data_IF_450099395283
#
_entry.id   IF_450099395283
#
_cell.length_a   1.000
_cell.length_b   1.000
_cell.length_c   1.000
_cell.angle_alpha   90.00
_cell.angle_beta   90.00
_cell.angle_gamma   90.00
#
_symmetry.space_group_name_H-M   'P 1'
#
loop_
_entity.id
_entity.type
_entity.pdbx_description
1 polymer ?
#
# COMPACT_ATOMS: atom_id res chain seq x y z
N UNK A 1 32.16 6.70 27.55
CA UNK A 1 32.70 6.31 26.02
C UNK A 1 31.22 6.48 25.24
N UNK A 2 30.07 6.10 26.08
CA UNK A 2 28.71 6.06 25.17
C UNK A 2 28.06 7.41 25.68
N UNK A 3 28.44 8.20 26.26
CA UNK A 3 27.83 9.69 26.52
C UNK A 3 28.35 10.55 25.73
N UNK A 4 29.75 10.34 25.61
CA UNK A 4 30.36 11.33 24.47
C UNK A 4 30.26 11.17 23.11
N UNK A 5 30.25 9.81 22.54
CA UNK A 5 29.89 9.39 21.10
C UNK A 5 28.20 10.15 20.94
N UNK A 6 27.31 9.39 22.09
CA UNK A 6 25.74 10.71 21.98
C UNK A 6 25.95 11.90 21.81
N UNK A 7 26.29 12.95 22.42
CA UNK A 7 26.48 14.40 22.20
C UNK A 7 27.43 14.32 21.07
N UNK A 8 28.38 13.95 20.60
CA UNK A 8 28.79 14.68 19.46
C UNK A 8 27.83 14.29 18.08
N UNK A 9 27.21 12.74 18.15
CA UNK A 9 26.29 12.36 17.59
C UNK A 9 24.90 13.67 17.21
N UNK A 10 24.45 13.90 18.57
CA UNK A 10 23.26 14.99 18.24
C UNK A 10 23.65 16.01 18.24
N UNK A 11 24.94 16.57 18.05
CA UNK A 11 25.11 17.96 17.97
C UNK A 11 25.93 17.82 16.39
N UNK A 12 26.20 16.41 15.75
CA UNK A 12 26.15 16.49 14.10
C UNK A 12 25.02 16.31 13.66
N UNK A 13 23.84 15.66 14.13
CA UNK A 13 22.53 15.96 13.79
C UNK A 13 21.69 17.14 13.95
N UNK A 14 22.25 17.77 14.72
CA UNK A 14 21.88 19.09 14.79
C UNK A 14 22.06 20.10 13.97
N UNK A 15 23.21 20.12 13.49
CA UNK A 15 23.98 20.46 12.58
C UNK A 15 23.77 20.67 11.05
N UNK A 16 23.49 18.87 11.15
CA UNK A 16 23.05 18.47 9.54
C UNK A 16 21.44 19.05 9.34
N UNK A 17 20.52 19.40 10.20
CA UNK A 17 19.48 19.29 10.08
C UNK A 17 19.36 20.78 9.75
N UNK A 18 19.94 21.90 10.71
CA UNK A 18 19.84 22.99 10.23
C UNK A 18 20.61 23.80 9.06
N UNK A 19 21.40 22.42 8.63
CA UNK A 19 22.01 23.04 7.08
C UNK A 19 21.18 22.48 6.24
N UNK A 20 20.35 21.62 6.09
CA UNK A 20 19.14 21.05 5.39
C UNK A 20 17.88 21.46 5.07
N UNK A 21 17.61 22.63 6.56
CA UNK A 21 16.03 23.40 6.41
C UNK A 21 16.79 24.89 6.12
N UNK A 22 18.00 25.49 5.73
CA UNK A 22 19.04 26.61 5.69
C UNK A 22 18.98 26.41 4.04
N UNK A 23 19.18 25.07 3.00
CA UNK A 23 19.25 24.95 2.06
C UNK A 23 18.00 24.70 1.52
N UNK A 24 17.08 24.61 2.11
CA UNK A 24 15.45 23.89 1.20
C UNK A 24 14.72 25.55 1.01
N UNK A 25 14.96 26.41 2.45
CA UNK A 25 14.45 27.24 2.43
C UNK A 25 15.03 28.89 1.52
N UNK A 26 16.54 28.21 0.96
CA UNK A 26 17.12 28.85 -0.02
C UNK A 26 16.45 28.68 -1.24
N UNK A 27 15.88 27.10 -1.38
CA UNK A 27 15.86 26.79 -2.84
C UNK A 27 14.48 26.98 -3.13
N UNK A 28 13.95 26.91 -1.76
CA UNK A 28 12.07 27.58 -2.07
C UNK A 28 12.17 29.34 -2.36
N UNK A 29 12.87 30.22 -1.58
CA UNK A 29 12.79 31.23 -1.80
C UNK A 29 13.25 31.88 -3.46
N UNK A 30 14.42 31.15 -3.67
CA UNK A 30 15.14 31.24 -5.07
C UNK A 30 13.93 30.55 -5.97
N UNK A 31 13.02 29.94 -5.93
CA UNK A 31 11.85 29.94 -6.97
C UNK A 31 10.58 30.55 -6.91
N UNK A 32 10.81 31.97 -6.10
CA UNK A 32 9.68 33.19 -5.95
C UNK A 32 8.98 33.21 -6.74
N UNK A 33 7.86 33.08 -7.38
CA UNK A 33 7.61 33.63 -8.65
C UNK A 33 6.99 32.34 -9.87
N UNK A 34 8.48 31.31 -9.52
CA UNK A 34 8.36 30.38 -10.69
C UNK A 34 7.32 29.02 -10.33
N UNK A 35 6.32 28.78 -10.17
CA UNK A 35 5.37 27.78 -10.04
C UNK A 35 6.26 26.62 -10.10
N UNK A 36 6.92 26.50 -11.38
CA UNK A 36 7.15 25.11 -12.07
C UNK A 36 8.45 24.91 -11.42
N UNK A 37 9.86 25.76 -11.03
CA UNK A 37 10.59 24.98 -9.94
C UNK A 37 10.16 25.23 -8.90
N UNK A 38 9.00 25.79 -7.80
CA UNK A 38 8.49 25.48 -6.80
C UNK A 38 7.81 23.67 -6.65
N UNK A 39 6.95 23.64 -7.61
CA UNK A 39 6.72 22.23 -8.49
C UNK A 39 7.43 21.08 -8.01
N UNK A 40 9.06 21.61 -8.45
CA UNK A 40 10.33 20.31 -8.77
C UNK A 40 10.73 20.36 -7.33
N UNK A 41 10.91 21.11 -6.82
CA UNK A 41 11.57 21.07 -4.98
C UNK A 41 10.42 20.63 -4.58
N UNK A 42 9.21 21.00 -4.43
CA UNK A 42 8.49 20.30 -3.37
C UNK A 42 8.45 18.54 -4.16
N UNK A 43 8.61 18.42 -5.58
CA UNK A 43 8.18 16.77 -5.77
C UNK A 43 9.46 16.25 -5.40
N UNK A 44 10.76 16.84 -5.32
CA UNK A 44 11.83 15.95 -4.72
C UNK A 44 11.97 15.70 -3.34
N UNK A 45 11.40 16.63 -2.88
CA UNK A 45 11.43 16.57 -1.39
C UNK A 45 9.98 15.25 -0.77
N UNK A 46 9.26 15.06 -1.70
CA UNK A 46 8.32 14.24 -1.22
C UNK A 46 7.99 12.92 -2.18
N UNK A 47 9.67 12.73 -2.54
CA UNK A 47 10.19 11.71 -3.26
C UNK A 47 9.55 11.32 -4.22
N UNK A 48 8.72 12.32 -5.37
CA UNK A 48 8.05 12.40 -6.72
C UNK A 48 8.82 12.65 -7.50
N UNK A 49 10.14 12.95 -7.31
CA UNK A 49 10.66 13.26 -8.46
C UNK A 49 10.39 11.79 -9.72
N UNK A 50 10.46 12.56 -11.11
CA UNK A 50 10.06 12.07 -12.40
C UNK A 50 11.68 11.75 -12.88
N UNK A 51 12.79 11.30 -11.86
CA UNK A 51 14.04 10.64 -12.18
C UNK A 51 13.68 9.14 -13.07
N UNK A 52 13.62 9.11 -14.00
CA UNK A 52 13.66 8.19 -14.87
C UNK A 52 13.95 6.80 -14.18
N UNK A 53 12.57 6.00 -13.52
CA UNK A 53 12.48 4.96 -12.65
C UNK A 53 13.58 3.34 -13.98
N UNK A 54 13.83 3.64 -15.14
CA UNK A 54 14.86 2.93 -16.07
C UNK A 54 16.12 2.74 -14.82
N UNK A 55 16.57 1.61 -15.55
CA UNK A 55 18.17 1.23 -14.75
C UNK A 55 18.95 2.18 -15.61
N UNK A 56 20.00 2.93 -15.15
CA UNK A 56 21.21 3.00 -16.29
C UNK A 56 21.11 2.22 -17.40
N UNK A 57 20.91 3.27 -18.62
CA UNK A 57 21.43 2.18 -19.95
C UNK A 57 22.37 2.57 -20.61
N UNK A 58 22.86 1.83 -22.00
CA UNK A 58 23.70 2.33 -23.09
C UNK A 58 22.51 2.44 -24.13
N UNK A 59 21.84 1.25 -24.37
CA UNK A 59 21.15 0.99 -24.97
C UNK A 59 19.42 0.43 -25.09
N UNK A 60 18.83 0.79 -25.84
CA UNK A 60 17.03 -0.03 -25.61
C UNK A 60 16.81 -1.27 -25.83
N UNK A 61 17.94 -2.13 -26.08
CA UNK A 61 17.64 -3.49 -26.66
C UNK A 61 17.98 -4.16 -25.07
N UNK A 62 19.60 -3.94 -25.26
CA UNK A 62 19.99 -4.12 -23.58
C UNK A 62 18.54 -3.80 -22.50
N UNK A 63 18.15 -2.98 -22.54
CA UNK A 63 16.82 -3.02 -21.36
C UNK A 63 15.76 -3.22 -21.88
N UNK A 64 15.69 -3.78 -22.63
CA UNK A 64 13.91 -4.87 -23.03
C UNK A 64 14.40 -6.13 -22.86
N UNK A 65 16.08 -6.82 -22.87
CA UNK A 65 16.48 -7.77 -22.60
C UNK A 65 16.72 -8.01 -21.09
N UNK A 66 16.74 -6.96 -20.36
CA UNK A 66 17.10 -7.07 -18.78
C UNK A 66 16.17 -7.11 -18.69
N UNK A 67 14.33 -6.82 -19.04
CA UNK A 67 13.07 -6.52 -18.43
C UNK A 67 13.03 -8.20 -18.32
N UNK A 68 12.92 -8.62 -19.93
CA UNK A 68 12.60 -9.78 -19.87
C UNK A 68 13.44 -11.22 -19.10
N UNK A 69 14.55 -10.71 -19.07
CA UNK A 69 15.26 -12.27 -18.28
C UNK A 69 14.52 -11.32 -16.33
N UNK A 70 14.67 -10.16 -16.08
CA UNK A 70 14.24 -10.26 -14.66
C UNK A 70 12.47 -10.46 -14.55
N UNK A 71 11.51 -10.51 -15.19
CA UNK A 71 10.34 -11.02 -15.57
C UNK A 71 10.22 -12.56 -15.23
N UNK A 72 10.95 -13.04 -16.33
CA UNK A 72 11.74 -14.88 -16.39
C UNK A 72 11.61 -15.33 -15.38
N UNK A 73 12.86 -14.80 -14.69
CA UNK A 73 13.77 -15.37 -13.08
C UNK A 73 12.57 -14.88 -12.16
N UNK A 74 11.94 -14.05 -11.96
CA UNK A 74 10.78 -13.95 -10.83
C UNK A 74 9.85 -14.42 -10.96
N UNK A 75 9.02 -14.92 -12.33
CA UNK A 75 8.34 -16.08 -12.22
C UNK A 75 8.63 -17.01 -11.89
N UNK A 76 9.78 -17.70 -12.60
CA UNK A 76 10.56 -19.10 -12.20
C UNK A 76 10.77 -19.18 -10.27
N UNK A 77 11.12 -18.52 -9.89
CA UNK A 77 11.51 -17.85 -8.51
C UNK A 77 10.36 -18.08 -7.68
N UNK A 78 9.35 -17.31 -8.25
CA UNK A 78 7.95 -17.60 -7.41
C UNK A 78 7.04 -19.15 -7.52
N UNK A 79 7.14 -19.74 -8.83
CA UNK A 79 6.88 -21.03 -8.75
C UNK A 79 7.63 -21.66 -7.67
N UNK A 80 9.24 -21.60 -8.22
CA UNK A 80 9.19 -22.61 -7.30
C UNK A 80 9.25 -22.14 -5.56
N UNK A 81 9.33 -21.16 -5.36
CA UNK A 81 9.01 -20.75 -4.03
C UNK A 81 7.52 -21.38 -3.72
N UNK A 82 6.29 -21.30 -4.26
CA UNK A 82 5.08 -22.31 -4.12
C UNK A 82 5.33 -23.43 -4.01
N UNK A 83 6.19 -23.94 -5.23
CA UNK A 83 6.00 -25.58 -4.95
C UNK A 83 6.97 -26.17 -3.80
N UNK A 84 7.63 -25.17 -3.45
CA UNK A 84 8.54 -25.56 -1.83
C UNK A 84 7.29 -25.51 -0.69
N UNK A 85 6.52 -24.76 -0.68
CA UNK A 85 5.30 -24.39 0.35
C UNK A 85 4.26 -25.81 -0.05
N UNK A 86 4.24 -26.11 -1.04
CA UNK A 86 3.20 -27.47 -1.50
C UNK A 86 3.85 -28.93 -0.64
N UNK A 87 5.15 -28.76 -0.75
CA UNK A 87 6.21 -30.08 -0.09
C UNK A 87 5.75 -30.38 0.96
N UNK A 88 5.72 -28.73 1.82
CA UNK A 88 5.54 -28.71 3.49
C UNK A 88 3.86 -29.17 3.87
N UNK A 89 2.86 -30.05 3.63
CA UNK A 89 2.60 -30.61 3.94
C UNK A 89 2.53 -31.40 5.62
N UNK A 90 3.76 -30.94 5.83
CA UNK A 90 3.37 -31.27 7.59
C UNK A 90 2.42 -30.10 8.08
N UNK A 91 1.15 -29.81 7.76
CA UNK A 91 0.23 -29.80 8.76
C UNK A 91 0.54 -30.18 9.93
N UNK A 92 0.82 -29.54 10.73
CA UNK A 92 0.77 -29.92 12.51
C UNK A 92 -0.55 -30.61 12.38
N UNK A 93 -1.00 -32.21 12.56
CA UNK A 93 -1.86 -32.47 13.08
C UNK A 93 -2.17 -31.85 14.08
N UNK A 94 -2.82 -30.92 14.07
CA UNK A 94 -4.12 -30.01 15.35
C UNK A 94 -4.51 -31.32 16.31
N UNK A 95 -4.37 -31.92 16.66
CA UNK A 95 -4.69 -32.40 17.57
C UNK A 95 -5.07 -30.99 18.34
N UNK A 96 -6.41 -30.75 18.38
CA UNK A 96 -6.92 -29.42 18.89
C UNK A 96 -7.03 -29.87 20.66
N UNK A 97 -6.37 -29.93 21.11
CA UNK A 97 -6.23 -29.74 22.73
C UNK A 97 -6.42 -28.05 23.03
N UNK A 98 -7.21 -27.67 22.49
CA UNK A 98 -8.12 -27.05 23.45
C UNK A 98 -9.81 -26.66 22.96
N UNK A 99 -10.65 -27.33 24.28
CA UNK A 99 -11.82 -27.60 24.25
C UNK A 99 -12.68 -26.53 24.50
N UNK A 100 -12.46 -25.00 23.56
CA UNK A 100 -13.70 -24.54 23.62
C UNK A 100 -13.34 -23.58 21.70
N UNK A 101 -13.92 -24.44 20.94
CA UNK A 101 -14.20 -23.61 19.38
C UNK A 101 -15.65 -23.14 20.38
N UNK A 102 -16.18 -21.65 19.95
CA UNK A 102 -17.27 -21.31 19.95
C UNK A 102 -18.22 -22.06 19.27
N UNK A 103 -18.75 -22.89 20.17
CA UNK A 103 -20.16 -23.27 19.81
C UNK A 103 -21.18 -23.05 19.49
N UNK A 104 -21.05 -21.87 18.00
CA UNK A 104 -22.03 -21.32 17.41
C UNK A 104 -22.36 -21.66 16.26
N UNK A 105 -23.58 -22.85 16.07
CA UNK A 105 -23.68 -23.64 15.17
C UNK A 105 -25.48 -22.34 14.96
N UNK A 106 -25.36 -22.02 13.53
CA UNK A 106 -26.21 -21.47 13.21
C UNK A 106 -27.35 -22.53 13.04
N UNK A 107 -28.67 -23.02 13.72
CA UNK A 107 -29.27 -24.62 13.60
C UNK A 107 -30.44 -24.10 12.93
N UNK A 108 -30.70 -22.81 12.25
CA UNK A 108 -31.74 -22.38 11.91
C UNK A 108 -31.68 -21.27 10.68
N UNK A 109 -32.62 -21.31 9.79
CA UNK A 109 -32.59 -20.07 9.02
C UNK A 109 -34.05 -19.93 8.79
N UNK A 110 -34.46 -18.45 8.90
CA UNK A 110 -35.97 -17.59 9.09
C UNK A 110 -35.65 -17.13 7.76
N UNK A 111 -36.90 -17.43 6.45
CA UNK A 111 -37.12 -16.50 5.25
C UNK A 111 -37.11 -14.67 5.60
N UNK A 112 -37.01 -14.06 5.25
CA UNK A 112 -36.74 -12.48 5.75
C UNK A 112 -38.09 -11.92 5.24
N UNK A 113 -38.95 -11.51 5.84
CA UNK A 113 -40.29 -10.81 5.23
C UNK A 113 -40.10 -9.35 4.14
N UNK A 114 -41.01 -9.29 3.37
CA UNK A 114 -40.65 -8.37 3.01
C UNK A 114 -40.67 -6.94 3.60
N UNK A 115 -41.01 -6.52 4.62
CA UNK A 115 -40.86 -5.22 5.56
C UNK A 115 -39.67 -5.49 6.21
N UNK A 116 -39.07 -6.69 6.55
CA UNK A 116 -37.81 -6.76 6.74
C UNK A 116 -36.46 -6.03 5.60
N UNK A 117 -37.22 -6.98 4.79
CA UNK A 117 -36.43 -6.37 3.20
C UNK A 117 -36.43 -4.90 3.13
N UNK A 118 -37.37 -4.29 3.30
CA UNK A 118 -37.80 -2.85 3.30
C UNK A 118 -36.82 -2.15 3.91
N UNK A 119 -37.17 -2.20 5.20
CA UNK A 119 -36.13 -1.63 6.35
C UNK A 119 -35.06 -1.19 5.76
N UNK A 120 -34.74 -3.18 5.69
CA UNK A 120 -33.02 -3.32 5.31
C UNK A 120 -32.26 -2.02 4.71
N UNK A 121 -33.23 -1.64 3.46
CA UNK A 121 -32.98 -1.14 2.07
C UNK A 121 -32.96 0.01 2.21
N UNK A 122 -34.25 0.80 3.42
CA UNK A 122 -34.20 1.75 3.40
C UNK A 122 -32.70 2.53 4.95
N UNK A 123 -32.80 1.27 5.58
CA UNK A 123 -31.72 2.16 6.91
C UNK A 123 -29.62 1.89 5.94
N UNK A 124 -29.85 0.71 5.07
CA UNK A 124 -28.60 0.97 4.36
C UNK A 124 -28.57 2.45 3.61
N UNK A 125 -27.05 2.49 4.12
CA UNK A 125 -26.20 3.96 3.28
C UNK A 125 -26.54 3.61 1.68
N UNK A 126 -26.42 4.61 0.98
CA UNK A 126 -26.49 4.70 -0.29
C UNK A 126 -25.09 5.28 -0.81
N UNK A 127 -24.37 3.67 -0.70
CA UNK A 127 -23.00 3.83 -1.36
C UNK A 127 -22.97 3.03 -2.33
N UNK A 128 -22.04 3.23 -3.57
CA UNK A 128 -22.55 2.52 -4.75
C UNK A 128 -21.15 2.57 -5.32
N UNK A 129 -20.72 1.50 -6.58
CA UNK A 129 -19.49 1.60 -7.00
C UNK A 129 -19.66 1.14 -8.15
N UNK A 130 -18.86 1.08 -8.99
CA UNK A 130 -18.82 1.15 -10.24
C UNK A 130 -19.08 -0.34 -10.93
N UNK A 131 -18.95 -1.14 -10.05
CA UNK A 131 -19.72 -2.68 -10.45
C UNK A 131 -20.46 -2.93 -10.06
N UNK A 132 -21.37 -2.25 -9.20
CA UNK A 132 -22.78 -2.44 -8.82
C UNK A 132 -23.99 -2.64 -10.02
N UNK A 133 -24.16 -3.42 -10.13
CA UNK A 133 -25.44 -4.16 -11.33
C UNK A 133 -26.82 -2.72 -11.03
N UNK A 134 -27.03 -2.06 -9.79
CA UNK A 134 -28.20 -1.54 -9.63
C UNK A 134 -27.64 -0.56 -8.18
N UNK A 135 -27.70 0.80 -8.93
CA UNK A 135 -27.67 2.03 -8.28
C UNK A 135 -28.60 1.90 -7.41
N UNK A 136 -28.13 2.68 -6.18
CA UNK A 136 -28.88 2.59 -4.67
C UNK A 136 -29.55 4.01 -4.39
N UNK A 137 -30.35 4.06 -5.87
CA UNK A 137 -31.59 5.61 -5.86
C UNK A 137 -32.66 5.13 -4.89
N UNK A 138 -32.96 6.02 -3.67
CA UNK A 138 -33.83 6.37 -2.80
C UNK A 138 -35.06 6.16 -3.51
N UNK A 139 -35.41 5.36 -4.48
CA UNK A 139 -37.27 5.51 -4.37
C UNK A 139 -37.99 6.08 -4.01
N UNK A 140 -38.46 7.38 -4.11
CA UNK A 140 -40.15 6.99 -2.89
C UNK A 140 -40.92 6.22 -3.94
N UNK A 141 -41.32 4.99 -3.19
CA UNK A 141 -42.56 4.21 -3.38
C UNK A 141 -43.88 4.67 -2.80
N UNK A 142 -44.73 5.19 -3.59
CA UNK A 142 -45.67 5.91 -3.38
C UNK A 142 -47.21 4.86 -3.99
#
# INVERSE_FOLDING_TARGET
MKAVYKGVRDSCTSALSGAKDKYYQDVVGGAEGNVKQLYKVTSTLLGRSTENQLPPRTDDTTLANDFLHFFADKIANLRDTLDKISVRHDFPNIQSSDSRLPHATFSDFRPISENEVSKLIMTSKSTTCELDVIPTQKGKIT
#
